data_IF_917159406570
#
_entry.id   IF_917159406570
#
_cell.length_a   1.000
_cell.length_b   1.000
_cell.length_c   1.000
_cell.angle_alpha   90.00
_cell.angle_beta   90.00
_cell.angle_gamma   90.00
#
_symmetry.space_group_name_H-M   'P 1'
#
loop_
_entity.id
_entity.type
_entity.pdbx_description
1 polymer ?
#
# COMPACT_ATOMS: atom_id res chain seq x y z
N UNK A 1 -9.94 4.01 -2.22
CA UNK A 1 -10.07 4.42 -3.72
C UNK A 1 -9.98 5.93 -3.27
N UNK A 2 -9.19 6.20 -4.75
CA UNK A 2 -8.74 8.14 -4.51
C UNK A 2 -9.54 8.50 -5.55
N UNK A 3 -9.48 8.14 -6.70
CA UNK A 3 -10.18 8.73 -8.02
C UNK A 3 -11.55 8.65 -8.08
N UNK A 4 -12.38 9.59 -8.49
CA UNK A 4 -13.54 9.40 -9.47
C UNK A 4 -13.64 10.42 -10.39
N UNK A 5 -13.96 9.50 -11.41
CA UNK A 5 -13.66 10.29 -13.02
C UNK A 5 -14.94 11.21 -12.73
N UNK A 6 -14.83 11.94 -13.64
CA UNK A 6 -15.88 13.17 -14.51
C UNK A 6 -17.33 12.84 -14.60
N UNK A 7 -17.38 11.50 -14.40
CA UNK A 7 -18.96 11.10 -14.84
C UNK A 7 -19.55 10.36 -13.35
N UNK A 8 -18.56 10.39 -12.50
CA UNK A 8 -18.79 10.17 -11.35
C UNK A 8 -18.56 8.28 -10.65
N UNK A 9 -18.07 7.57 -11.42
CA UNK A 9 -17.87 6.17 -11.36
C UNK A 9 -16.19 6.59 -10.63
N UNK A 10 -15.89 5.22 -9.76
CA UNK A 10 -15.05 5.31 -8.88
C UNK A 10 -14.04 4.24 -9.74
N UNK A 11 -12.69 4.97 -10.42
CA UNK A 11 -11.72 4.30 -10.79
C UNK A 11 -11.14 2.71 -9.69
N UNK A 12 -11.87 1.50 -10.28
CA UNK A 12 -10.96 0.76 -9.89
C UNK A 12 -9.56 0.10 -9.47
N UNK A 13 -8.67 1.28 -10.07
CA UNK A 13 -7.35 1.04 -10.76
C UNK A 13 -6.11 1.08 -8.95
N UNK A 14 -5.53 0.36 -9.14
CA UNK A 14 -5.06 0.05 -7.66
C UNK A 14 -3.37 0.18 -7.67
N UNK A 15 -3.42 1.38 -6.66
CA UNK A 15 -1.83 2.80 -6.89
C UNK A 15 -1.50 1.94 -5.87
N UNK A 16 0.28 1.84 -5.76
CA UNK A 16 0.92 1.66 -4.16
C UNK A 16 0.75 2.71 -3.27
N UNK A 17 0.55 4.31 -3.47
CA UNK A 17 0.20 5.24 -2.25
C UNK A 17 -1.07 4.59 -1.81
N UNK A 18 -1.81 4.43 -2.54
CA UNK A 18 -3.46 4.34 -1.68
C UNK A 18 -3.08 3.46 -0.64
N UNK A 19 -2.31 2.22 -0.55
CA UNK A 19 -2.66 1.33 0.52
C UNK A 19 -1.38 2.16 1.62
N UNK A 20 -0.63 2.94 0.98
CA UNK A 20 0.48 3.72 1.88
C UNK A 20 -0.27 4.63 2.58
N UNK A 21 -0.77 5.34 2.49
CA UNK A 21 -1.56 6.71 2.86
C UNK A 21 -2.53 5.91 4.15
N UNK A 22 -3.33 4.42 4.01
CA UNK A 22 -3.93 4.22 4.90
C UNK A 22 -3.13 3.00 5.78
N UNK A 23 -1.99 3.03 5.67
CA UNK A 23 -1.53 2.10 6.63
C UNK A 23 -0.59 3.11 7.31
N UNK A 24 -0.37 3.79 7.19
CA UNK A 24 0.03 5.16 8.15
C UNK A 24 -0.68 5.61 8.85
N UNK A 25 -1.44 6.04 7.90
CA UNK A 25 -3.44 6.28 9.43
C UNK A 25 -3.70 5.80 10.20
N UNK A 26 -3.76 4.48 9.71
CA UNK A 26 -3.97 3.30 10.89
C UNK A 26 -2.78 3.32 11.87
N UNK A 27 -1.50 3.32 11.51
CA UNK A 27 -0.75 3.67 12.57
C UNK A 27 -0.69 4.92 13.64
N UNK A 28 -0.83 5.98 12.97
CA UNK A 28 -1.48 6.79 14.28
C UNK A 28 -2.40 6.99 14.66
N UNK A 29 -3.33 6.33 14.02
CA UNK A 29 -4.33 6.44 14.95
C UNK A 29 -4.38 5.18 16.34
N UNK A 30 -3.77 4.38 15.67
CA UNK A 30 -3.30 3.45 17.10
C UNK A 30 -2.36 4.05 17.99
N UNK A 31 -1.44 4.94 17.57
CA UNK A 31 -0.53 5.81 18.66
C UNK A 31 -1.21 6.55 19.47
N UNK A 32 -2.27 7.28 18.83
CA UNK A 32 -3.30 8.47 19.54
C UNK A 32 -4.42 7.76 20.54
N UNK A 33 -4.58 6.27 20.28
CA UNK A 33 -5.87 5.96 20.95
C UNK A 33 -5.37 4.92 21.51
N UNK A 34 -4.62 3.97 21.26
CA UNK A 34 -3.98 3.00 21.84
C UNK A 34 -4.89 1.52 21.39
N UNK A 35 -5.98 1.86 20.89
CA UNK A 35 -7.33 0.64 20.01
C UNK A 35 -6.19 -0.25 18.76
N UNK A 36 -6.15 -1.43 19.57
CA UNK A 36 -5.32 -2.34 18.85
C UNK A 36 -5.97 -2.78 17.12
N UNK A 37 -7.19 -2.29 17.71
CA UNK A 37 -7.87 -2.79 16.13
C UNK A 37 -7.48 -1.71 15.13
N UNK A 38 -6.65 -0.76 14.83
CA UNK A 38 -6.60 0.48 14.10
C UNK A 38 -4.93 -0.27 13.46
N UNK A 39 -4.17 -0.86 14.75
CA UNK A 39 -3.13 -1.37 14.65
C UNK A 39 -2.76 -3.16 13.41
N UNK A 40 -4.07 -3.79 14.07
CA UNK A 40 -4.82 -5.03 12.94
C UNK A 40 -5.08 -4.61 11.50
N UNK A 41 -5.90 -3.35 11.51
CA UNK A 41 -6.18 -2.77 10.05
C UNK A 41 -4.91 -2.57 9.22
N UNK A 42 -4.12 -2.13 9.70
CA UNK A 42 -2.95 -1.10 9.46
C UNK A 42 -2.11 -2.45 9.02
N UNK A 43 -1.84 -3.25 9.45
CA UNK A 43 -0.88 -4.77 8.97
C UNK A 43 -1.49 -5.66 7.93
N UNK A 44 -3.22 -5.82 8.45
CA UNK A 44 -4.09 -6.34 6.92
C UNK A 44 -3.34 -5.55 5.59
N UNK A 45 -3.79 -4.49 5.62
CA UNK A 45 -3.42 -3.46 4.23
C UNK A 45 -1.90 -3.44 3.76
N UNK A 46 -1.59 -3.81 4.79
CA UNK A 46 0.46 -3.74 4.44
C UNK A 46 0.53 -5.20 4.11
N UNK A 47 -0.40 -6.23 4.42
CA UNK A 47 0.24 -7.36 3.37
C UNK A 47 -0.71 -7.78 2.27
N UNK A 48 -2.02 -7.08 2.33
CA UNK A 48 -2.53 -7.34 1.05
C UNK A 48 -1.70 -6.36 0.00
N UNK A 49 -1.34 -5.33 0.54
CA UNK A 49 0.02 -4.47 -0.51
C UNK A 49 0.79 -5.34 -1.01
N UNK A 50 1.57 -5.67 -0.36
CA UNK A 50 2.89 -6.83 -0.61
C UNK A 50 2.28 -7.44 -1.61
N UNK A 51 1.34 -8.44 -1.13
CA UNK A 51 1.07 -9.82 -1.81
C UNK A 51 0.57 -9.12 -3.30
N UNK A 52 -0.27 -7.81 -3.29
CA UNK A 52 -0.70 -7.66 -4.69
C UNK A 52 0.34 -6.71 -6.11
N UNK A 53 1.02 -6.14 -4.75
CA UNK A 53 2.18 -5.23 -5.51
C UNK A 53 3.26 -6.12 -5.86
N UNK A 54 4.05 -6.65 -5.06
CA UNK A 54 5.20 -7.43 -5.01
C UNK A 54 4.86 -8.72 -6.19
N UNK A 55 5.65 -8.43 -7.78
CA UNK A 55 5.76 -9.22 -8.55
C UNK A 55 7.16 -10.15 -8.67
N UNK A 56 7.16 -11.71 -8.68
CA UNK A 56 8.88 -11.96 -9.13
C UNK A 56 8.97 -11.74 -10.57
N UNK A 57 10.28 -11.22 -11.12
CA UNK A 57 11.19 -11.23 -11.92
C UNK A 57 11.82 -12.03 -11.92
N UNK A 58 12.03 -12.56 -13.35
CA UNK A 58 13.67 -12.81 -13.68
C UNK A 58 14.99 -11.97 -13.35
N UNK A 59 15.72 -12.16 -13.06
CA UNK A 59 17.49 -11.19 -12.87
C UNK A 59 18.44 -12.22 -13.34
N UNK A 60 19.75 -11.93 -13.64
CA UNK A 60 20.37 -12.24 -14.39
C UNK A 60 21.09 -13.60 -13.54
N UNK A 61 20.99 -13.51 -11.74
CA UNK A 61 21.31 -14.61 -10.89
C UNK A 61 20.26 -14.99 -10.30
N UNK A 62 19.26 -15.08 -10.86
CA UNK A 62 17.74 -15.95 -10.54
C UNK A 62 16.28 -15.27 -10.76
N UNK A 63 15.57 -15.22 -9.38
CA UNK A 63 14.22 -14.21 -9.28
C UNK A 63 14.32 -13.34 -8.20
N UNK A 64 13.66 -12.29 -8.65
CA UNK A 64 13.44 -10.94 -7.22
C UNK A 64 12.48 -10.82 -7.26
N UNK A 65 12.01 -10.34 -6.46
CA UNK A 65 10.59 -9.35 -6.35
C UNK A 65 10.38 -8.21 -6.36
N UNK A 66 9.65 -7.70 -7.44
CA UNK A 66 9.75 -6.19 -7.47
C UNK A 66 8.57 -5.44 -7.10
N UNK A 67 8.52 -4.18 -6.83
CA UNK A 67 7.11 -3.29 -7.32
C UNK A 67 6.75 -2.37 -8.74
N UNK A 68 5.60 -2.23 -8.67
CA UNK A 68 5.26 -2.05 -10.17
C UNK A 68 6.49 -0.59 -10.44
N UNK A 69 6.13 0.05 -11.59
CA UNK A 69 7.33 0.79 -11.78
C UNK A 69 6.84 2.08 -11.91
N UNK A 70 6.57 2.46 -10.24
CA UNK A 70 5.95 3.56 -10.19
C UNK A 70 6.37 4.43 -8.87
N UNK A 71 8.19 5.00 -8.77
CA UNK A 71 9.19 4.70 -8.15
C UNK A 71 8.73 5.40 -6.74
N UNK A 72 7.81 6.74 -7.29
CA UNK A 72 7.15 8.05 -6.69
C UNK A 72 5.75 7.37 -5.30
N UNK A 73 5.10 6.31 -6.04
CA UNK A 73 4.29 5.99 -5.65
C UNK A 73 4.60 5.11 -4.35
N UNK A 74 5.65 4.06 -4.68
CA UNK A 74 6.17 3.11 -3.82
C UNK A 74 7.07 3.75 -2.88
N UNK A 75 7.22 5.09 -3.07
CA UNK A 75 7.95 5.81 -1.54
C UNK A 75 6.71 6.11 -1.06
N UNK A 76 5.78 6.51 -0.90
CA UNK A 76 4.52 6.42 -0.43
C UNK A 76 4.01 5.00 0.59
N UNK A 77 4.20 4.46 -0.51
CA UNK A 77 3.80 2.88 0.07
C UNK A 77 4.86 2.69 1.30
N UNK A 78 6.46 2.63 1.26
CA UNK A 78 7.58 2.61 1.89
C UNK A 78 7.41 3.56 3.42
N UNK A 79 6.61 4.64 3.05
CA UNK A 79 6.72 5.27 4.95
C UNK A 79 5.38 4.89 5.37
N UNK A 80 4.33 4.07 5.09
CA UNK A 80 3.43 3.85 6.03
C UNK A 80 4.00 1.86 6.51
N UNK A 81 4.86 1.69 5.58
CA UNK A 81 5.65 -0.04 5.93
C UNK A 81 6.87 0.39 7.15
N UNK A 82 7.08 1.80 7.46
CA UNK A 82 8.04 2.09 8.68
C UNK A 82 7.84 1.69 9.81
#
# INVERSE_FOLDING_TARGET
WDNKNLQGKVDPAKYTYNSGQMIQAGVLLYQVTGEKRYLKEAQQTAEGACRFFLKVQPIATGEMKFFPATPWFNVILFRGLK
#
